data_IF_258879714964
#
_entry.id   IF_258879714964
#
_cell.length_a   1.000
_cell.length_b   1.000
_cell.length_c   1.000
_cell.angle_alpha   90.00
_cell.angle_beta   90.00
_cell.angle_gamma   90.00
#
_symmetry.space_group_name_H-M   'P 1'
#
loop_
_entity.id
_entity.type
_entity.pdbx_description
1 polymer ?
#
# COMPACT_ATOMS: atom_id res chain seq x y z
N UNK A 1 -2.64 11.22 2.35
CA UNK A 1 -2.50 11.24 0.90
C UNK A 1 -1.92 11.91 -0.04
N UNK A 2 -0.53 11.57 -0.61
CA UNK A 2 0.28 12.44 -1.30
C UNK A 2 0.70 12.11 -2.45
N UNK A 3 0.85 12.55 -3.79
CA UNK A 3 1.02 12.51 -5.13
C UNK A 3 2.25 12.82 -5.56
N UNK A 4 3.37 12.17 -5.95
CA UNK A 4 4.96 12.59 -5.97
C UNK A 4 4.90 11.82 -7.35
N UNK A 5 5.55 12.65 -8.48
CA UNK A 5 6.16 12.12 -9.64
C UNK A 5 5.66 11.13 -10.51
N UNK A 6 4.52 10.78 -10.10
CA UNK A 6 3.31 9.71 -10.58
C UNK A 6 3.36 8.24 -9.82
N UNK A 7 3.61 8.50 -8.41
CA UNK A 7 3.40 8.01 -7.15
C UNK A 7 2.54 8.28 -6.08
N UNK A 8 1.34 7.65 -5.83
CA UNK A 8 0.73 7.99 -4.89
C UNK A 8 1.20 7.57 -3.75
N UNK A 9 1.37 8.09 -2.59
CA UNK A 9 1.80 7.74 -0.98
C UNK A 9 0.52 7.96 -0.21
N UNK A 10 0.33 6.09 0.17
CA UNK A 10 -1.05 6.72 1.20
C UNK A 10 -0.24 6.03 2.61
N UNK A 11 -0.47 6.98 3.19
CA UNK A 11 -0.46 6.40 5.13
C UNK A 11 -1.58 6.64 5.84
N UNK A 12 -1.97 5.27 6.20
CA UNK A 12 -2.89 4.53 7.19
C UNK A 12 -2.54 4.92 8.69
N UNK A 13 -3.76 5.13 9.36
CA UNK A 13 -3.55 5.58 10.33
C UNK A 13 -4.58 4.13 11.53
N UNK A 14 -4.96 3.86 12.04
CA UNK A 14 -5.42 3.27 13.81
C UNK A 14 -5.57 2.38 13.04
N UNK A 15 -7.19 1.97 13.48
CA UNK A 15 -8.03 0.84 13.02
C UNK A 15 -8.06 0.76 11.54
N UNK A 16 -7.77 -0.49 11.00
CA UNK A 16 -8.19 -0.57 9.29
C UNK A 16 -9.34 -1.18 9.06
N UNK A 17 -10.75 -0.85 8.95
CA UNK A 17 -11.91 -2.02 8.32
C UNK A 17 -12.77 -1.18 7.32
N UNK A 18 -13.71 -2.07 7.24
CA UNK A 18 -14.63 -1.34 5.72
C UNK A 18 -15.11 -0.19 5.93
N UNK A 19 -15.12 0.71 7.28
CA UNK A 19 -15.60 1.89 7.05
C UNK A 19 -14.28 2.80 6.61
N UNK A 20 -13.03 2.46 7.28
CA UNK A 20 -11.94 3.47 7.09
C UNK A 20 -11.04 2.84 5.73
N UNK A 21 -11.14 2.03 5.60
CA UNK A 21 -10.67 1.59 4.00
C UNK A 21 -11.00 1.98 3.00
N UNK A 22 -12.45 2.02 2.73
CA UNK A 22 -13.33 2.32 1.03
C UNK A 22 -12.89 3.70 0.85
N UNK A 23 -12.40 3.54 -0.33
CA UNK A 23 -12.43 4.66 -0.34
C UNK A 23 -10.74 5.32 -0.30
N UNK A 24 -9.92 4.90 0.15
CA UNK A 24 -8.45 4.93 0.94
C UNK A 24 -7.38 5.07 -0.38
N UNK A 25 -7.71 3.80 -1.31
CA UNK A 25 -7.05 3.37 -2.10
C UNK A 25 -7.53 3.65 -3.46
N UNK A 26 -6.74 4.68 -3.97
CA UNK A 26 -7.17 4.89 -5.57
C UNK A 26 -6.57 4.32 -6.54
N UNK A 27 -7.57 3.03 -7.31
CA UNK A 27 -7.01 2.19 -7.86
C UNK A 27 -6.70 2.36 -9.38
N UNK A 28 -6.76 4.49 -9.44
CA UNK A 28 -6.09 5.00 -10.76
C UNK A 28 -4.84 4.94 -10.80
N UNK A 29 -4.57 4.98 -10.05
CA UNK A 29 -2.79 4.79 -9.64
C UNK A 29 -2.06 3.67 -10.63
N UNK A 30 -1.19 4.07 -10.72
CA UNK A 30 -0.12 3.01 -11.34
C UNK A 30 0.58 2.42 -10.63
N UNK A 31 1.19 3.47 -9.64
CA UNK A 31 2.31 2.92 -8.72
C UNK A 31 2.04 3.45 -7.31
N UNK A 32 1.54 2.55 -6.40
CA UNK A 32 1.53 3.48 -5.05
C UNK A 32 2.13 2.43 -3.83
N UNK A 33 2.50 4.01 -3.07
CA UNK A 33 3.19 3.60 -1.99
C UNK A 33 2.46 3.27 -0.60
N UNK A 34 2.12 1.91 -0.14
CA UNK A 34 1.22 2.06 0.93
C UNK A 34 2.05 1.72 2.43
N UNK A 35 1.98 2.97 2.91
CA UNK A 35 2.97 3.12 4.42
C UNK A 35 1.83 2.70 5.64
N UNK A 36 2.07 1.42 6.54
CA UNK A 36 2.01 1.03 7.69
C UNK A 36 1.73 0.99 8.72
N UNK A 37 2.69 2.08 8.68
CA UNK A 37 3.36 2.03 9.99
C UNK A 37 2.84 2.59 11.46
N UNK A 38 1.99 3.51 10.79
CA UNK A 38 0.72 3.93 12.03
C UNK A 38 -0.70 3.48 12.26
N UNK A 39 -0.41 1.96 11.63
CA UNK A 39 -1.32 1.26 11.72
C UNK A 39 -1.55 0.31 12.99
N UNK A 40 -2.97 0.01 14.03
CA UNK A 40 -2.62 -0.59 14.80
C UNK A 40 -3.41 -1.64 14.83
N UNK A 41 -4.12 -1.86 13.90
CA UNK A 41 -5.13 -3.12 13.06
C UNK A 41 -5.54 -3.19 11.98
N UNK A 42 -6.17 -4.35 11.27
CA UNK A 42 -6.65 -4.33 9.99
C UNK A 42 -7.37 -5.71 10.39
N UNK A 43 -8.56 -5.49 9.89
CA UNK A 43 -9.47 -6.67 9.47
C UNK A 43 -9.45 -7.27 8.25
N UNK A 44 -10.23 -8.27 8.31
CA UNK A 44 -10.01 -9.25 6.90
C UNK A 44 -10.85 -8.98 6.30
N UNK A 45 -11.44 -7.79 6.06
CA UNK A 45 -12.43 -7.17 5.32
C UNK A 45 -11.30 -6.08 4.45
N UNK A 46 -10.49 -5.32 4.96
CA UNK A 46 -9.80 -4.83 4.74
C UNK A 46 -8.06 -5.14 4.02
N UNK A 47 -8.15 -6.54 4.62
CA UNK A 47 -6.81 -7.30 3.86
C UNK A 47 -7.60 -7.88 2.41
N UNK A 48 -8.96 -8.04 2.30
CA UNK A 48 -8.75 -8.78 1.24
C UNK A 48 -9.07 -7.06 0.06
N UNK A 49 -9.37 -6.08 0.65
CA UNK A 49 -9.94 -5.04 -0.34
C UNK A 49 -7.98 -4.81 -0.63
N UNK A 50 -7.13 -4.45 -0.08
CA UNK A 50 -5.84 -4.18 0.03
C UNK A 50 -4.94 -5.22 -1.45
N UNK A 51 -5.07 -6.81 -1.22
CA UNK A 51 -4.96 -7.50 -1.92
C UNK A 51 -5.66 -7.38 -3.30
N UNK A 52 -7.24 -7.23 -3.47
CA UNK A 52 -7.84 -6.60 -5.09
C UNK A 52 -7.21 -5.78 -5.41
N UNK A 53 -6.93 -4.98 -4.62
CA UNK A 53 -6.15 -3.33 -5.24
C UNK A 53 -4.57 -4.04 -5.87
N UNK A 54 -3.92 -4.84 -4.96
CA UNK A 54 -2.81 -4.94 -5.79
C UNK A 54 -3.34 -5.93 -7.06
N UNK A 55 -3.88 -7.14 -6.58
CA UNK A 55 -3.97 -7.54 -8.04
C UNK A 55 -4.43 -6.84 -9.03
N UNK A 56 -5.24 -6.06 -9.03
CA UNK A 56 -5.55 -5.38 -10.25
C UNK A 56 -4.24 -3.91 -10.66
N UNK A 57 -3.79 -4.00 -9.99
CA UNK A 57 -2.57 -2.69 -10.09
C UNK A 57 -1.38 -4.11 -11.22
N UNK A 58 -1.29 -5.23 -10.47
CA UNK A 58 -0.57 -5.91 -11.57
C UNK A 58 -1.01 -6.38 -12.96
N UNK A 59 -2.16 -6.62 -12.58
CA UNK A 59 -2.72 -6.75 -13.91
C UNK A 59 -3.08 -5.69 -15.37
N UNK A 60 -2.81 -4.67 -14.55
CA UNK A 60 -2.47 -3.11 -15.31
C UNK A 60 -1.09 -2.39 -15.31
N UNK A 61 -0.20 -3.36 -15.28
CA UNK A 61 0.99 -3.64 -15.08
C UNK A 61 1.81 -2.14 -14.62
N UNK A 62 1.09 -2.00 -13.28
CA UNK A 62 1.00 -1.25 -12.11
C UNK A 62 2.07 -1.88 -10.93
N UNK A 63 2.46 -1.36 -10.21
CA UNK A 63 3.00 -1.94 -8.89
C UNK A 63 2.23 -1.10 -7.39
N UNK A 64 2.29 -1.96 -6.64
CA UNK A 64 2.38 -1.80 -5.31
C UNK A 64 3.27 -1.73 -4.18
N UNK A 65 3.71 -1.12 -3.21
CA UNK A 65 4.49 -1.70 -2.07
C UNK A 65 4.10 -0.82 -1.09
N UNK A 66 4.82 -2.06 0.04
CA UNK A 66 4.13 -1.72 1.56
C UNK A 66 5.27 -1.44 2.57
N UNK A 67 5.46 -0.12 3.03
CA UNK A 67 6.03 0.17 4.01
C UNK A 67 5.60 -0.49 5.32
N UNK A 68 6.79 -1.11 5.85
CA UNK A 68 6.16 -2.00 7.34
C UNK A 68 7.68 -1.99 7.83
N UNK A 69 8.13 -0.90 8.71
CA UNK A 69 9.30 -0.88 8.92
C UNK A 69 9.63 -1.90 9.84
N UNK A 70 8.03 -1.76 11.02
CA UNK A 70 7.69 -2.53 12.49
C UNK A 70 7.41 -3.86 12.09
N UNK A 71 7.03 -4.43 10.72
CA UNK A 71 6.29 -5.81 10.47
C UNK A 71 4.72 -6.05 10.90
N UNK A 72 4.67 -4.65 11.53
CA UNK A 72 2.89 -5.25 11.80
C UNK A 72 2.16 -5.54 10.96
N UNK A 73 2.38 -5.83 9.52
CA UNK A 73 1.27 -6.79 9.09
C UNK A 73 1.91 -8.41 8.87
N UNK A 74 2.90 -8.12 9.63
CA UNK A 74 3.43 -10.06 9.16
C UNK A 74 3.18 -10.93 8.08
N UNK A 75 2.46 -11.78 8.40
CA UNK A 75 1.88 -12.37 7.22
C UNK A 75 0.65 -12.16 6.30
N UNK A 76 0.39 -10.90 6.85
CA UNK A 76 -1.09 -10.66 6.69
C UNK A 76 -0.96 -10.44 5.17
N UNK A 77 -0.12 -9.35 4.71
CA UNK A 77 -0.13 -8.73 2.72
C UNK A 77 1.26 -9.55 2.53
N UNK A 78 1.57 -10.96 2.65
CA UNK A 78 2.60 -10.93 2.04
C UNK A 78 2.93 -11.43 0.57
N UNK A 79 1.73 -11.41 -0.28
CA UNK A 79 2.09 -11.40 -1.62
C UNK A 79 2.32 -9.98 -2.01
N UNK A 80 2.61 -8.69 -0.78
CA UNK A 80 2.88 -7.77 -1.50
C UNK A 80 4.06 -7.35 -0.95
N UNK A 81 4.58 -6.87 -2.07
CA UNK A 81 6.28 -6.58 -1.67
C UNK A 81 6.44 -5.46 -0.62
N UNK A 82 7.06 -5.73 0.11
CA UNK A 82 7.14 -4.59 1.49
C UNK A 82 9.10 -4.25 1.17
N UNK A 83 8.76 -2.48 1.96
CA UNK A 83 9.79 -2.41 1.90
C UNK A 83 10.03 -1.62 2.98
N UNK A 84 11.11 -1.64 3.79
CA UNK A 84 11.64 -0.16 5.00
C UNK A 84 10.92 0.79 5.04
N UNK A 85 10.85 1.75 4.06
CA UNK A 85 10.36 3.11 4.43
C UNK A 85 10.06 3.81 3.16
N UNK A 86 9.29 4.95 3.04
CA UNK A 86 9.02 5.24 1.99
C UNK A 86 10.32 6.13 1.11
N UNK A 87 10.91 6.64 1.61
CA UNK A 87 12.39 6.99 0.26
C UNK A 87 13.43 5.73 0.10
N UNK A 88 12.97 4.80 0.33
CA UNK A 88 13.42 3.41 -0.51
C UNK A 88 12.70 3.13 -1.57
N UNK A 89 11.28 3.34 -1.12
CA UNK A 89 10.50 3.06 -2.11
C UNK A 89 10.13 3.72 -3.24
N UNK A 90 10.33 4.90 -3.29
CA UNK A 90 10.25 6.07 -4.33
C UNK A 90 11.29 5.46 -4.99
N UNK A 91 12.84 5.25 -4.41
CA UNK A 91 13.83 5.38 -5.26
C UNK A 91 13.61 4.00 -6.06
N UNK A 92 12.83 2.96 -5.38
CA UNK A 92 12.72 1.94 -6.47
C UNK A 92 11.50 2.40 -7.23
N UNK A 93 10.77 2.99 -7.21
CA UNK A 93 9.82 3.20 -8.48
C UNK A 93 10.25 4.17 -9.07
N UNK A 94 11.67 5.13 -8.64
CA UNK A 94 11.96 6.13 -9.83
C UNK A 94 12.93 5.40 -11.09
N UNK A 95 13.20 4.16 -10.52
CA UNK A 95 13.59 3.56 -11.89
C UNK A 95 12.60 3.04 -12.77
N UNK A 96 11.52 2.55 -12.37
CA UNK A 96 10.43 2.19 -13.02
C UNK A 96 9.85 3.12 -13.87
N UNK A 97 9.64 3.95 -13.55
CA UNK A 97 9.33 5.00 -14.65
C UNK A 97 10.30 6.00 -15.46
#
# INVERSE_FOLDING_TARGET
MEFSKGILFIRLKGDLNKNTIKGMIDKNFKYIVLNIDNMYSIDSYSIKYINKIFEILEKNKGKMIICDKFNISRRLLSNIPKIDNEHDAFKLFERMI
#
